data_IF_368555294315
#
_entry.id   IF_368555294315
#
_cell.length_a   1.000
_cell.length_b   1.000
_cell.length_c   1.000
_cell.angle_alpha   90.00
_cell.angle_beta   90.00
_cell.angle_gamma   90.00
#
_symmetry.space_group_name_H-M   'P 1'
#
loop_
_entity.id
_entity.type
_entity.pdbx_description
1 polymer ?
#
# COMPACT_ATOMS: atom_id res chain seq x y z
N UNK A 1 11.06 3.48 26.39
CA UNK A 1 10.26 3.09 24.96
C UNK A 1 11.61 2.45 24.30
N UNK A 2 11.22 0.69 23.90
CA UNK A 2 12.29 0.40 22.99
C UNK A 2 11.65 0.52 21.57
N UNK A 3 11.90 0.53 20.27
CA UNK A 3 11.16 0.16 19.45
C UNK A 3 12.23 0.08 18.46
N UNK A 4 11.48 -0.89 17.27
CA UNK A 4 12.01 -1.76 16.26
C UNK A 4 11.55 -1.86 14.86
N UNK A 5 12.00 -1.22 13.64
CA UNK A 5 11.01 -1.05 12.50
C UNK A 5 12.23 -1.35 11.06
N UNK A 6 11.31 -2.03 10.36
CA UNK A 6 11.62 -2.62 9.29
C UNK A 6 10.76 -2.87 8.07
N UNK A 7 11.29 -2.47 7.07
CA UNK A 7 10.37 -2.60 5.96
C UNK A 7 10.84 -3.19 4.57
N UNK A 8 10.07 -4.05 3.86
CA UNK A 8 11.07 -4.81 3.04
C UNK A 8 10.06 -5.65 1.71
N UNK A 9 10.59 -5.65 0.59
CA UNK A 9 9.79 -5.65 -0.11
C UNK A 9 9.89 -7.17 -0.34
N UNK A 10 9.01 -7.79 -0.97
CA UNK A 10 8.75 -9.74 -0.65
C UNK A 10 8.23 -9.93 -2.00
N UNK A 11 9.17 -11.06 -2.20
CA UNK A 11 8.36 -12.34 -3.46
C UNK A 11 7.95 -13.56 -2.96
N UNK A 12 6.74 -13.50 -3.88
CA UNK A 12 6.07 -15.07 -3.15
C UNK A 12 4.92 -15.10 -1.80
N UNK A 13 5.23 -13.94 -1.15
CA UNK A 13 4.89 -14.34 0.32
C UNK A 13 3.26 -14.43 0.58
N UNK A 14 2.84 -14.82 0.96
CA UNK A 14 1.53 -15.09 1.53
C UNK A 14 1.08 -15.25 3.00
N UNK A 15 -0.13 -15.16 2.96
CA UNK A 15 -0.73 -15.52 4.56
C UNK A 15 -0.32 -16.71 4.65
N UNK A 16 -0.40 -17.93 4.36
CA UNK A 16 -0.54 -18.97 4.97
C UNK A 16 1.27 -19.16 5.70
N UNK A 17 2.11 -18.30 4.69
CA UNK A 17 3.68 -18.83 5.43
C UNK A 17 3.86 -17.49 6.47
N UNK A 18 3.27 -16.72 6.55
CA UNK A 18 3.81 -15.51 7.66
C UNK A 18 2.86 -16.35 8.77
N UNK A 19 1.85 -17.12 8.68
CA UNK A 19 0.90 -17.93 9.55
C UNK A 19 1.88 -18.98 10.35
N UNK A 20 2.51 -19.52 9.26
CA UNK A 20 3.51 -20.31 9.81
C UNK A 20 4.72 -19.83 10.50
N UNK A 21 4.67 -18.80 9.98
CA UNK A 21 6.37 -18.06 11.13
C UNK A 21 6.19 -18.12 12.35
N UNK A 22 4.61 -17.42 12.37
CA UNK A 22 4.03 -16.87 13.88
C UNK A 22 3.71 -18.37 14.53
N UNK A 23 3.37 -19.09 14.30
CA UNK A 23 3.33 -20.35 15.31
C UNK A 23 4.33 -21.06 15.62
N UNK A 24 5.36 -21.23 14.80
CA UNK A 24 6.74 -21.68 14.80
C UNK A 24 7.11 -20.72 16.08
N UNK A 25 7.06 -19.47 15.98
CA UNK A 25 7.80 -18.42 16.94
C UNK A 25 7.03 -19.09 18.28
N UNK A 26 5.27 -18.80 18.25
CA UNK A 26 4.73 -18.84 19.19
C UNK A 26 4.94 -20.24 19.82
N UNK A 27 5.67 -21.44 19.07
CA UNK A 27 5.40 -22.65 20.05
C UNK A 27 6.53 -22.81 20.38
N UNK A 28 7.63 -22.13 20.00
CA UNK A 28 9.37 -22.19 20.62
C UNK A 28 9.60 -20.94 21.35
N UNK A 29 8.49 -20.13 22.05
CA UNK A 29 8.52 -19.03 23.11
C UNK A 29 8.15 -19.06 24.06
N UNK A 30 8.56 -18.19 25.36
CA UNK A 30 7.97 -18.76 26.60
C UNK A 30 6.51 -17.89 26.23
N UNK A 31 6.09 -17.46 25.38
CA UNK A 31 4.50 -16.57 24.65
C UNK A 31 3.76 -17.22 24.34
N UNK A 32 3.99 -18.68 24.67
CA UNK A 32 2.83 -19.94 23.76
C UNK A 32 1.78 -19.54 24.73
N UNK A 33 0.41 -19.59 23.50
CA UNK A 33 -0.66 -19.39 23.83
C UNK A 33 -1.02 -20.73 24.19
N UNK A 34 -2.22 -21.06 25.33
CA UNK A 34 -2.64 -22.53 25.92
C UNK A 34 -3.86 -22.33 24.83
N UNK A 35 -4.06 -23.89 24.27
CA UNK A 35 -5.15 -24.05 23.44
C UNK A 35 -5.57 -23.85 22.47
N UNK A 36 -4.59 -22.59 22.00
CA UNK A 36 -4.67 -22.42 20.68
C UNK A 36 -4.74 -23.52 19.81
N UNK A 37 -6.46 -23.39 18.93
CA UNK A 37 -6.39 -24.54 17.77
C UNK A 37 -7.07 -23.63 17.12
N UNK A 38 -6.24 -22.94 16.04
CA UNK A 38 -7.25 -21.86 14.63
C UNK A 38 -7.48 -22.70 13.85
N UNK A 39 -8.42 -23.29 13.57
CA UNK A 39 -9.32 -23.22 11.68
C UNK A 39 -8.51 -21.96 11.31
N UNK A 40 -7.79 -22.05 10.27
CA UNK A 40 -7.51 -21.03 9.11
C UNK A 40 -8.74 -20.20 8.99
N UNK A 41 -9.64 -19.60 9.60
CA UNK A 41 -10.58 -18.61 9.33
C UNK A 41 -9.82 -17.03 9.49
N UNK A 42 -10.47 -16.30 8.94
CA UNK A 42 -10.11 -14.87 9.06
C UNK A 42 -11.39 -14.13 9.16
N UNK A 43 -11.74 -13.06 10.10
CA UNK A 43 -10.79 -12.75 11.26
C UNK A 43 -10.79 -13.53 12.19
N UNK A 44 -9.70 -13.65 13.01
CA UNK A 44 -9.11 -13.96 13.94
C UNK A 44 -8.94 -13.64 15.49
N UNK A 45 -9.20 -13.43 16.47
CA UNK A 45 -9.05 -12.86 17.84
C UNK A 45 -8.82 -13.73 18.96
N UNK A 46 -7.63 -13.99 19.86
CA UNK A 46 -7.54 -14.44 20.95
C UNK A 46 -7.08 -14.04 22.06
N UNK A 47 -7.28 -13.66 23.08
CA UNK A 47 -7.01 -13.11 23.98
C UNK A 47 -7.53 -14.02 25.46
N UNK A 48 -6.31 -14.08 26.33
CA UNK A 48 -6.07 -14.45 27.82
C UNK A 48 -5.25 -13.91 28.67
N UNK A 49 -5.44 -13.89 29.34
CA UNK A 49 -5.34 -13.39 30.87
C UNK A 49 -4.55 -11.85 30.24
N UNK A 50 -2.88 -11.69 29.82
CA UNK A 50 -2.50 -10.82 29.61
C UNK A 50 -1.69 -10.44 28.34
N UNK A 51 -2.33 -11.76 27.36
CA UNK A 51 -1.46 -11.67 25.97
C UNK A 51 -2.85 -11.55 24.93
N UNK A 52 -2.61 -11.03 23.97
CA UNK A 52 -3.56 -10.94 22.71
C UNK A 52 -3.04 -11.09 21.44
N UNK A 53 -3.45 -11.75 20.45
CA UNK A 53 -3.45 -12.16 19.24
C UNK A 53 -4.33 -11.72 18.34
N UNK A 54 -3.96 -11.46 17.24
CA UNK A 54 -5.37 -10.55 16.60
C UNK A 54 -4.59 -11.06 15.36
N UNK A 55 -5.42 -11.24 14.75
CA UNK A 55 -5.06 -11.48 12.56
C UNK A 55 -6.28 -10.92 11.88
N UNK A 56 -5.55 -10.01 11.23
CA UNK A 56 -6.99 -9.01 10.66
C UNK A 56 -6.36 -8.98 8.81
N UNK A 57 -7.46 -9.46 7.86
CA UNK A 57 -7.58 -8.30 6.85
C UNK A 57 -8.24 -7.18 7.03
N UNK A 58 -8.08 -5.81 6.50
CA UNK A 58 -8.12 -4.67 6.39
C UNK A 58 -8.43 -4.43 4.90
N UNK A 59 -9.83 -4.14 4.19
CA UNK A 59 -9.85 -3.68 2.78
C UNK A 59 -9.42 -4.62 1.86
N UNK A 60 -9.28 -6.21 2.04
CA UNK A 60 -8.28 -6.90 1.32
C UNK A 60 -7.03 -6.37 0.80
N UNK A 61 -6.37 -5.45 1.42
CA UNK A 61 -5.08 -4.86 1.01
C UNK A 61 -4.07 -5.67 2.39
N UNK A 62 -4.24 -5.52 3.31
CA UNK A 62 -3.43 -5.56 4.45
C UNK A 62 -3.56 -6.38 5.30
N UNK A 63 -3.00 -7.56 5.02
CA UNK A 63 -2.77 -9.06 6.40
C UNK A 63 -2.15 -8.46 7.48
N UNK A 64 -2.53 -8.28 8.96
CA UNK A 64 -1.88 -8.14 9.81
C UNK A 64 -1.45 -9.15 11.09
N UNK A 65 -0.61 -9.25 11.41
CA UNK A 65 -0.21 -10.38 12.80
C UNK A 65 -0.13 -9.04 13.80
N UNK A 66 -1.09 -9.16 14.95
CA UNK A 66 -0.92 -8.35 15.54
C UNK A 66 -0.61 -9.28 17.05
N UNK A 67 0.83 -8.88 17.97
CA UNK A 67 0.60 -9.58 19.24
C UNK A 67 1.09 -8.99 20.35
N UNK A 68 0.29 -8.59 21.17
CA UNK A 68 0.32 -8.09 22.44
C UNK A 68 0.68 -8.98 23.49
N UNK A 69 1.68 -8.53 24.55
CA UNK A 69 1.63 -9.01 25.99
C UNK A 69 2.05 -7.93 27.21
N UNK A 70 1.23 -8.05 28.31
CA UNK A 70 1.15 -6.40 29.20
C UNK A 70 1.43 -7.49 30.57
N UNK A 71 3.05 -7.67 30.66
CA UNK A 71 3.30 -8.25 32.14
C UNK A 71 2.71 -7.02 33.14
N UNK A 72 1.93 -6.88 34.11
CA UNK A 72 1.32 -6.02 34.95
C UNK A 72 2.11 -6.16 36.11
N UNK A 73 3.01 -7.24 36.28
CA UNK A 73 4.16 -7.24 37.41
C UNK A 73 5.40 -6.52 37.54
N UNK A 74 5.84 -6.91 36.16
CA UNK A 74 7.19 -5.76 35.78
C UNK A 74 7.02 -4.96 35.03
N UNK A 75 5.31 -4.12 35.12
CA UNK A 75 5.30 -2.97 34.04
C UNK A 75 5.81 -3.17 33.03
N UNK A 76 5.59 -4.41 32.26
CA UNK A 76 6.01 -3.96 30.72
C UNK A 76 5.24 -4.38 29.83
N UNK A 77 4.86 -3.51 28.53
CA UNK A 77 4.02 -3.98 27.93
C UNK A 77 4.75 -4.16 26.21
N UNK A 78 4.49 -4.96 25.60
CA UNK A 78 5.26 -5.85 24.57
C UNK A 78 4.28 -5.70 23.56
N UNK A 79 4.73 -5.42 22.00
CA UNK A 79 3.84 -5.23 20.79
C UNK A 79 5.04 -5.45 20.15
N UNK A 80 4.09 -6.71 18.88
CA UNK A 80 4.67 -6.94 17.44
C UNK A 80 3.61 -7.10 16.76
N UNK A 81 4.06 -5.91 15.49
CA UNK A 81 3.25 -5.93 14.78
C UNK A 81 3.75 -6.75 13.05
N UNK A 82 3.11 -7.60 12.63
CA UNK A 82 3.73 -8.38 11.23
C UNK A 82 2.74 -7.37 10.07
N UNK A 83 2.79 -6.49 9.19
CA UNK A 83 1.63 -6.32 8.85
C UNK A 83 2.24 -6.75 6.76
N UNK A 84 1.68 -7.21 6.15
CA UNK A 84 1.91 -7.54 4.86
C UNK A 84 1.15 -6.65 4.13
N UNK A 85 1.45 -5.75 2.97
CA UNK A 85 0.89 -4.77 1.78
C UNK A 85 0.89 -6.02 0.77
N UNK A 86 -0.41 -6.54 0.39
CA UNK A 86 -0.27 -7.54 -0.85
C UNK A 86 -0.74 -7.11 -1.97
N UNK A 87 -0.63 -5.70 -1.85
CA UNK A 87 -0.69 -4.91 -3.59
C UNK A 87 0.75 -4.64 -3.74
N UNK A 88 1.17 -3.87 -2.88
CA UNK A 88 2.74 -3.21 -3.38
C UNK A 88 3.92 -4.82 -2.51
N UNK A 89 3.31 -5.42 -2.25
CA UNK A 89 4.06 -7.01 -1.87
C UNK A 89 4.86 -6.33 -0.84
N UNK A 90 4.93 -5.72 0.45
CA UNK A 90 5.70 -4.85 1.07
C UNK A 90 5.09 -5.68 2.68
N UNK A 91 6.15 -6.32 3.42
CA UNK A 91 6.14 -6.24 4.97
C UNK A 91 7.03 -5.34 5.51
N UNK A 92 5.59 -4.80 6.87
CA UNK A 92 6.20 -4.00 7.69
C UNK A 92 6.20 -4.83 9.24
N UNK A 93 7.59 -4.63 9.72
CA UNK A 93 8.04 -4.92 10.86
C UNK A 93 7.73 -4.20 12.06
N UNK A 94 7.08 -4.44 12.74
CA UNK A 94 6.87 -3.13 13.82
C UNK A 94 7.47 -4.07 15.44
N UNK A 95 8.23 -3.75 16.42
CA UNK A 95 8.59 -3.87 17.32
C UNK A 95 8.22 -3.11 18.47
N UNK A 96 7.08 -3.18 19.41
CA UNK A 96 7.34 -1.86 20.95
C UNK A 96 7.95 -2.38 22.19
N UNK A 97 8.31 -2.30 22.86
CA UNK A 97 8.57 -2.29 24.15
C UNK A 97 8.46 -1.06 25.02
N UNK A 98 7.49 -1.16 25.89
CA UNK A 98 7.42 -0.38 26.71
C UNK A 98 7.50 -0.63 28.15
N UNK A 99 8.30 0.29 29.39
CA UNK A 99 8.50 0.35 30.50
C UNK A 99 8.15 1.01 31.51
N UNK A 100 7.73 1.07 32.52
CA UNK A 100 7.43 2.06 33.48
C UNK A 100 8.88 2.12 34.33
N UNK A 101 9.65 3.59 33.80
CA UNK A 101 10.73 4.66 34.38
C UNK A 101 11.62 3.88 35.15
N UNK A 102 11.89 2.83 35.61
CA UNK A 102 13.25 2.01 36.34
C UNK A 102 14.27 1.19 36.37
N UNK A 103 13.70 0.62 34.68
CA UNK A 103 14.33 -0.83 34.37
C UNK A 103 15.85 0.11 33.58
N UNK A 104 16.94 0.05 34.62
CA UNK A 104 18.07 0.10 33.73
C UNK A 104 19.07 -0.74 32.81
N UNK A 105 18.31 -2.12 32.52
CA UNK A 105 18.44 -2.82 31.82
C UNK A 105 17.15 -3.06 30.88
N UNK A 106 17.26 -2.19 29.13
CA UNK A 106 16.97 -2.48 28.43
C UNK A 106 18.06 -3.17 27.64
N UNK A 107 18.79 -3.95 28.15
CA UNK A 107 19.87 -4.82 27.93
C UNK A 107 19.38 -6.19 27.14
N UNK A 108 19.23 -5.68 26.19
CA UNK A 108 19.05 -6.87 24.71
C UNK A 108 17.50 -7.52 25.01
N UNK A 109 16.61 -6.82 24.54
CA UNK A 109 15.39 -7.45 23.67
C UNK A 109 16.05 -7.82 21.89
N UNK A 110 16.43 -8.84 22.03
CA UNK A 110 16.25 -9.65 21.43
C UNK A 110 15.43 -9.23 20.15
N UNK A 111 15.68 -8.89 18.56
CA UNK A 111 14.58 -8.60 17.43
C UNK A 111 14.14 -10.07 17.99
N UNK A 112 12.01 -10.14 17.93
CA UNK A 112 11.65 -11.01 18.06
C UNK A 112 11.83 -11.93 17.11
N UNK A 113 12.18 -13.05 17.76
CA UNK A 113 12.83 -14.58 16.51
C UNK A 113 11.96 -14.73 15.32
N UNK A 114 10.51 -14.51 15.27
CA UNK A 114 9.54 -14.23 14.32
C UNK A 114 10.21 -13.49 13.08
N UNK A 115 10.86 -12.19 13.57
CA UNK A 115 11.35 -11.43 12.60
C UNK A 115 12.50 -11.85 11.80
N UNK A 116 13.38 -12.42 12.87
CA UNK A 116 14.36 -12.74 12.15
C UNK A 116 14.51 -14.21 11.23
N UNK A 117 13.35 -14.90 11.83
CA UNK A 117 12.78 -16.01 10.29
C UNK A 117 12.04 -15.42 9.30
N UNK A 118 11.82 -14.30 9.35
CA UNK A 118 10.91 -13.64 8.38
C UNK A 118 12.16 -13.27 7.54
N UNK A 119 12.85 -12.02 8.35
CA UNK A 119 13.69 -11.87 7.29
C UNK A 119 14.72 -12.65 6.46
N UNK A 120 14.85 -13.46 7.01
CA UNK A 120 16.54 -14.49 6.53
C UNK A 120 15.69 -15.51 5.46
N UNK A 121 14.22 -15.39 5.46
CA UNK A 121 13.48 -16.04 4.13
C UNK A 121 13.70 -15.69 2.83
N UNK A 122 13.48 -16.80 2.37
CA UNK A 122 13.34 -16.81 0.45
C UNK A 122 12.65 -15.52 0.04
N UNK A 123 11.57 -15.58 0.77
CA UNK A 123 10.79 -14.43 1.04
C UNK A 123 10.89 -13.12 0.51
N UNK A 124 11.88 -12.94 1.43
CA UNK A 124 12.31 -11.36 1.81
C UNK A 124 13.33 -11.22 0.22
N UNK A 125 12.63 -10.08 -0.52
CA UNK A 125 13.89 -9.00 -1.42
C UNK A 125 14.51 -8.45 -0.71
N UNK A 126 15.89 -9.11 -0.53
CA UNK A 126 17.19 -8.01 -0.31
C UNK A 126 18.09 -7.47 -1.67
N UNK A 127 18.39 -6.67 -1.42
CA UNK A 127 19.67 -5.87 -2.83
C UNK A 127 20.42 -7.23 -2.49
N UNK A 128 21.76 -6.28 -3.13
CA UNK A 128 22.83 -6.80 -3.63
C UNK A 128 23.35 -8.35 -2.68
N UNK A 129 22.91 -8.00 -1.63
CA UNK A 129 23.26 -9.26 0.02
C UNK A 129 22.22 -9.76 0.13
N UNK A 130 21.58 -11.39 0.13
CA UNK A 130 20.73 -11.47 1.18
C UNK A 130 20.56 -11.33 2.60
N UNK A 131 20.05 -10.80 2.98
CA UNK A 131 19.87 -10.87 4.88
C UNK A 131 20.18 -12.05 5.28
N UNK A 132 21.39 -12.20 6.27
CA UNK A 132 22.00 -13.26 6.55
C UNK A 132 22.32 -12.98 8.10
N UNK A 133 22.31 -13.93 8.97
CA UNK A 133 23.31 -13.82 10.03
C UNK A 133 24.81 -13.94 10.16
N UNK A 134 25.19 -14.06 8.87
CA UNK A 134 26.38 -14.24 8.15
C UNK A 134 26.89 -13.07 7.78
N UNK A 135 28.11 -12.05 8.37
CA UNK A 135 28.64 -11.64 7.34
C UNK A 135 29.02 -11.88 5.94
N UNK A 136 28.91 -10.89 4.89
CA UNK A 136 29.30 -11.11 3.81
C UNK A 136 30.70 -10.46 3.51
N UNK A 137 31.46 -12.01 2.48
CA UNK A 137 33.08 -11.34 2.14
C UNK A 137 33.40 -10.75 0.89
N UNK A 138 33.40 -9.92 0.77
CA UNK A 138 33.56 -8.88 -0.27
C UNK A 138 34.84 -8.60 -0.46
N UNK A 139 35.26 -8.38 -2.00
CA UNK A 139 36.77 -8.24 -2.58
C UNK A 139 37.11 -6.73 -2.82
N UNK A 140 35.98 -5.84 -3.04
CA UNK A 140 35.81 -4.33 -3.71
C UNK A 140 35.01 -3.40 -2.90
N UNK A 141 35.25 -2.61 -1.85
CA UNK A 141 34.23 -1.72 -1.32
C UNK A 141 33.44 -0.79 -2.64
N UNK A 142 34.51 -0.10 -3.21
CA UNK A 142 33.91 1.23 -4.04
C UNK A 142 32.65 0.45 -5.33
N UNK A 143 33.10 -1.03 -5.62
CA UNK A 143 32.02 -1.45 -6.42
C UNK A 143 30.02 -1.31 -5.35
N UNK A 144 30.85 -1.01 -3.60
CA UNK A 144 28.96 -1.25 -3.66
C UNK A 144 28.90 0.49 -3.50
N UNK A 145 29.44 1.64 -3.41
CA UNK A 145 29.39 3.18 -3.07
C UNK A 145 28.53 3.29 -4.35
N UNK A 146 28.62 2.72 -5.57
CA UNK A 146 27.99 3.10 -6.25
C UNK A 146 26.63 2.72 -6.84
N UNK A 147 26.28 1.41 -5.95
CA UNK A 147 24.85 0.70 -6.09
C UNK A 147 24.16 1.41 -5.15
N UNK A 148 22.54 1.66 -5.65
CA UNK A 148 21.53 2.25 -4.51
C UNK A 148 21.48 0.65 -3.48
N UNK A 149 21.18 1.05 -2.64
CA UNK A 149 20.89 -0.01 -1.70
C UNK A 149 19.45 0.61 -0.70
N UNK A 150 19.00 -1.06 -0.09
CA UNK A 150 17.66 -0.71 0.23
C UNK A 150 17.95 -0.96 2.04
N UNK A 151 19.46 -1.11 2.24
CA UNK A 151 20.01 -0.85 3.51
C UNK A 151 21.23 -0.34 3.61
N UNK A 152 21.49 0.19 4.52
CA UNK A 152 22.71 0.49 4.71
C UNK A 152 24.04 -0.83 4.68
N UNK A 153 25.21 -0.38 4.51
CA UNK A 153 26.25 -1.13 4.00
C UNK A 153 27.28 -1.30 5.58
N UNK A 154 27.80 -1.90 6.13
CA UNK A 154 28.65 -1.84 7.48
C UNK A 154 29.98 -2.28 6.88
N UNK A 155 30.39 -1.70 6.27
CA UNK A 155 32.05 -2.56 6.05
C UNK A 155 33.11 -2.28 6.71
N UNK A 156 33.35 -3.70 7.74
CA UNK A 156 34.68 -3.50 8.64
C UNK A 156 35.94 -3.50 7.93
N UNK A 157 36.55 -2.48 8.47
CA UNK A 157 38.02 -2.14 8.63
C UNK A 157 38.85 -2.52 9.67
N UNK A 158 37.95 -3.45 10.68
CA UNK A 158 38.88 -4.17 11.54
C UNK A 158 38.73 -5.54 12.09
N UNK A 159 39.26 -5.67 12.97
CA UNK A 159 39.69 -7.48 13.48
C UNK A 159 39.04 -7.19 14.84
N UNK A 160 38.90 -6.39 16.08
CA UNK A 160 38.28 -5.73 16.82
C UNK A 160 36.84 -6.36 17.42
N UNK A 161 36.49 -6.57 16.32
CA UNK A 161 34.91 -7.00 16.58
C UNK A 161 34.39 -8.58 15.11
N UNK A 162 33.74 -9.12 15.98
CA UNK A 162 33.54 -10.48 15.42
C UNK A 162 32.65 -9.98 13.96
N UNK A 163 32.49 -10.40 13.17
CA UNK A 163 31.72 -9.53 12.11
C UNK A 163 30.78 -10.54 11.87
N UNK A 164 30.34 -11.76 12.13
CA UNK A 164 29.22 -12.48 12.23
C UNK A 164 28.21 -12.24 13.25
N UNK A 165 29.21 -11.92 14.59
CA UNK A 165 28.31 -11.34 15.42
C UNK A 165 27.49 -10.07 15.03
N UNK A 166 28.39 -8.95 14.62
CA UNK A 166 27.61 -7.83 14.45
C UNK A 166 26.79 -7.69 13.21
N UNK A 167 26.93 -9.03 12.58
CA UNK A 167 25.74 -9.61 11.35
C UNK A 167 24.37 -9.66 11.87
N UNK A 168 24.44 -10.54 13.41
CA UNK A 168 23.83 -11.02 14.21
C UNK A 168 22.57 -9.94 14.57
N UNK A 169 23.50 -8.50 15.14
CA UNK A 169 22.97 -8.08 15.98
C UNK A 169 22.40 -6.56 15.53
N UNK A 170 22.80 -6.87 13.76
CA UNK A 170 22.31 -5.62 12.73
C UNK A 170 21.46 -6.63 11.62
N UNK A 171 20.68 -7.71 11.95
CA UNK A 171 19.90 -8.28 11.31
C UNK A 171 18.80 -7.44 11.01
N UNK A 172 18.13 -7.10 9.83
CA UNK A 172 17.13 -6.31 9.14
C UNK A 172 17.50 -4.52 9.34
N UNK A 173 18.69 -4.18 9.58
CA UNK A 173 19.14 -2.70 10.29
C UNK A 173 20.42 -2.50 8.94
N UNK A 174 21.33 -3.53 8.58
CA UNK A 174 21.94 -3.24 7.90
C UNK A 174 22.66 -3.92 7.09
N UNK A 175 23.16 -4.51 6.24
CA UNK A 175 24.09 -5.60 5.45
C UNK A 175 25.46 -5.60 5.98
N UNK A 176 26.34 -6.49 6.65
CA UNK A 176 28.04 -6.36 7.45
C UNK A 176 28.75 -6.92 6.30
N UNK A 177 29.58 -6.54 6.03
CA UNK A 177 30.31 -6.60 5.09
C UNK A 177 31.78 -6.96 5.20
N UNK A 178 32.71 -7.55 5.20
CA UNK A 178 34.26 -7.17 5.50
C UNK A 178 35.25 -8.20 4.25
N UNK A 179 36.54 -7.94 4.80
CA UNK A 179 37.44 -8.23 3.13
C UNK A 179 38.16 -9.35 4.40
N UNK A 180 39.15 -10.06 3.44
CA UNK A 180 40.15 -11.25 4.34
C UNK A 180 41.24 -10.49 4.43
N UNK A 181 41.62 -9.43 3.87
CA UNK A 181 42.87 -8.70 4.49
C UNK A 181 42.26 -7.78 5.10
N UNK A 182 41.41 -7.63 6.22
CA UNK A 182 41.00 -5.90 7.17
C UNK A 182 42.33 -5.78 7.56
N UNK A 183 42.86 -4.55 7.22
CA UNK A 183 44.04 -3.64 8.18
C UNK A 183 43.53 -3.58 9.41
N UNK A 184 44.29 -3.66 10.46
CA UNK A 184 43.79 -3.35 12.15
C UNK A 184 43.34 -2.12 12.05
N UNK A 185 42.62 -1.34 11.25
CA UNK A 185 42.67 0.03 11.35
C UNK A 185 41.02 -0.43 11.90
N UNK A 186 40.93 0.27 13.11
CA UNK A 186 39.95 0.22 13.91
C UNK A 186 38.85 1.20 14.11
N UNK A 187 38.09 1.21 12.56
CA UNK A 187 36.61 1.41 12.48
C UNK A 187 36.01 0.90 11.17
N UNK A 188 34.62 1.46 11.29
CA UNK A 188 33.68 0.79 10.57
C UNK A 188 33.20 1.90 9.94
N UNK A 189 33.60 1.56 8.23
CA UNK A 189 32.02 2.51 7.37
C UNK A 189 30.93 1.59 7.19
N UNK A 190 30.04 3.28 7.32
CA UNK A 190 29.01 3.32 6.90
C UNK A 190 28.32 3.61 5.70
N UNK A 191 28.26 3.01 4.78
CA UNK A 191 27.60 3.27 3.00
C UNK A 191 25.83 3.72 3.39
N UNK A 192 25.35 4.76 3.15
CA UNK A 192 23.89 4.70 2.93
C UNK A 192 23.45 5.47 1.84
N UNK A 193 22.91 5.16 0.85
CA UNK A 193 22.14 6.52 -0.13
C UNK A 193 24.01 7.18 -0.86
N UNK A 194 25.00 6.10 -1.41
CA UNK A 194 25.80 6.74 -1.93
C UNK A 194 26.81 7.59 -0.97
N UNK A 195 26.55 7.79 0.37
CA UNK A 195 27.18 8.38 1.16
C UNK A 195 27.81 7.41 1.84
N UNK A 196 29.06 7.96 2.68
CA UNK A 196 30.18 7.11 3.43
C UNK A 196 30.17 8.31 4.45
N UNK A 197 30.48 6.96 5.90
CA UNK A 197 30.08 7.82 7.05
C UNK A 197 31.11 7.05 7.95
N UNK A 198 32.14 7.83 8.78
CA UNK A 198 33.12 6.66 9.26
C UNK A 198 32.75 6.68 11.13
N UNK A 199 33.09 5.04 11.43
CA UNK A 199 32.68 5.29 12.70
C UNK A 199 34.04 4.91 13.54
N UNK A 200 34.47 5.45 14.36
CA UNK A 200 35.74 5.17 14.64
C UNK A 200 35.31 4.07 15.96
N UNK A 201 36.02 3.20 16.38
CA UNK A 201 36.07 2.05 17.15
C UNK A 201 37.31 2.44 18.10
N UNK A 202 36.86 2.59 19.50
CA UNK A 202 37.60 2.61 20.85
C UNK A 202 38.25 1.15 21.28
N UNK A 203 39.51 0.98 20.92
CA UNK A 203 40.01 -0.40 21.14
C UNK A 203 39.58 -0.50 22.67
N UNK A 204 39.75 0.43 23.91
CA UNK A 204 39.38 0.29 24.98
C UNK A 204 38.42 -0.35 25.54
N UNK A 205 37.47 -0.04 24.71
CA UNK A 205 35.85 -0.16 25.17
C UNK A 205 35.70 -1.30 24.72
N UNK A 206 34.78 -2.31 25.22
CA UNK A 206 34.05 -3.45 24.67
C UNK A 206 33.81 -3.79 24.04
N UNK A 207 34.25 -4.97 22.44
CA UNK A 207 33.15 -4.67 21.42
C UNK A 207 31.82 -4.46 21.98
N UNK A 208 31.36 -5.38 22.41
CA UNK A 208 29.65 -5.47 22.47
C UNK A 208 28.95 -4.12 23.25
N UNK A 209 29.80 -3.04 23.72
CA UNK A 209 29.18 -2.02 23.80
C UNK A 209 29.05 -0.99 22.76
N UNK A 210 30.36 -1.12 21.43
CA UNK A 210 30.34 -0.65 20.43
C UNK A 210 29.22 -0.98 19.80
N UNK A 211 29.08 -2.19 19.73
CA UNK A 211 28.21 -2.95 18.61
C UNK A 211 26.85 -2.13 19.16
N UNK A 212 26.10 -2.38 20.47
CA UNK A 212 24.73 -1.47 20.68
C UNK A 212 25.15 -0.05 20.55
N UNK A 213 26.17 0.85 20.27
CA UNK A 213 25.69 1.74 19.95
C UNK A 213 25.66 1.98 18.78
N UNK A 214 26.29 1.30 17.88
CA UNK A 214 26.04 1.02 15.93
C UNK A 214 24.62 0.77 15.83
N UNK A 215 24.47 -0.43 16.90
CA UNK A 215 22.45 -0.61 16.67
C UNK A 215 21.74 0.73 17.13
N UNK A 216 21.61 0.99 17.97
CA UNK A 216 20.92 2.50 18.20
C UNK A 216 21.22 3.56 17.33
N UNK A 217 22.41 3.53 16.39
CA UNK A 217 22.26 5.04 15.59
C UNK A 217 21.65 4.47 14.32
N UNK A 218 21.87 3.27 13.95
CA UNK A 218 20.96 2.71 12.74
C UNK A 218 19.37 2.54 13.08
N UNK A 219 19.33 2.32 13.95
CA UNK A 219 17.85 1.71 14.38
C UNK A 219 17.24 3.07 14.48
N UNK A 220 18.07 4.19 15.03
CA UNK A 220 17.56 5.46 15.40
C UNK A 220 16.82 6.41 13.72
N UNK A 221 18.18 5.74 12.73
CA UNK A 221 18.02 6.53 11.27
C UNK A 221 16.93 5.70 10.73
N UNK A 222 16.60 4.61 10.84
CA UNK A 222 15.53 3.53 10.55
C UNK A 222 14.02 4.31 11.16
N UNK A 223 13.96 4.56 11.98
CA UNK A 223 12.61 4.90 13.34
C UNK A 223 12.85 6.26 12.14
N UNK A 224 13.36 7.13 12.31
CA UNK A 224 13.15 8.35 11.59
C UNK A 224 12.97 8.50 10.05
N UNK A 225 13.02 7.26 9.34
CA UNK A 225 13.07 7.20 7.33
C UNK A 225 11.36 6.46 7.70
N UNK A 226 11.23 5.54 8.54
CA UNK A 226 9.88 4.89 8.19
C UNK A 226 8.78 5.71 9.24
N UNK A 227 8.59 6.33 10.15
CA UNK A 227 7.60 6.74 10.77
C UNK A 227 6.28 7.44 10.64
N UNK A 228 6.71 8.24 9.62
CA UNK A 228 4.99 8.78 8.70
C UNK A 228 4.79 7.78 7.72
N UNK A 229 5.32 7.09 7.51
CA UNK A 229 5.03 5.74 5.55
C UNK A 229 4.72 4.49 6.16
N UNK A 230 4.68 4.23 7.67
CA UNK A 230 4.07 3.03 7.85
C UNK A 230 2.82 2.92 8.54
N UNK A 231 1.86 2.21 8.34
CA UNK A 231 1.10 1.65 9.06
C UNK A 231 1.26 0.59 10.23
N UNK A 232 0.27 0.97 10.97
CA UNK A 232 0.28 0.55 11.96
C UNK A 232 -1.43 -0.58 12.25
N UNK A 233 -1.27 -1.48 13.74
CA UNK A 233 -2.70 -2.30 13.14
C UNK A 233 -3.62 -1.04 14.04
N UNK A 234 -3.33 -0.81 14.89
CA UNK A 234 -4.67 0.77 15.99
C UNK A 234 -4.60 1.43 14.41
N UNK A 235 -3.79 2.24 13.72
CA UNK A 235 -3.85 3.10 12.27
C UNK A 235 -4.93 2.47 11.52
N UNK A 236 -5.14 1.35 11.08
CA UNK A 236 -5.37 0.63 10.30
C UNK A 236 -6.86 0.49 10.82
N UNK A 237 -6.78 -0.67 11.72
CA UNK A 237 -8.34 -0.71 12.57
C UNK A 237 -9.36 1.29 12.69
N UNK A 238 -8.37 2.18 13.56
CA UNK A 238 -8.55 3.18 13.17
C UNK A 238 -9.33 3.92 12.15
N UNK A 239 -8.88 3.13 10.65
CA UNK A 239 -9.35 3.69 9.55
C UNK A 239 -10.73 3.18 8.85
N UNK A 240 -10.50 1.70 9.27
CA UNK A 240 -11.35 1.08 8.93
C UNK A 240 -12.70 1.19 10.00
N UNK A 241 -12.55 1.38 10.96
CA UNK A 241 -13.82 2.02 11.70
C UNK A 241 -14.51 2.95 11.01
N UNK A 242 -13.75 3.93 10.85
CA UNK A 242 -13.86 5.39 10.39
C UNK A 242 -14.32 4.51 8.83
N UNK A 243 -14.54 4.08 8.20
CA UNK A 243 -14.70 3.66 6.77
C UNK A 243 -16.34 3.20 7.34
N UNK A 244 -16.49 2.43 8.23
CA UNK A 244 -17.23 1.78 8.59
C UNK A 244 -18.34 2.18 8.80
N UNK A 245 -17.54 3.37 9.87
CA UNK A 245 -18.39 4.66 10.13
C UNK A 245 -18.97 5.78 8.91
N UNK A 246 -18.39 5.62 8.29
CA UNK A 246 -18.99 6.61 7.10
C UNK A 246 -19.68 5.93 5.78
N UNK A 247 -19.28 4.47 5.43
CA UNK A 247 -20.49 3.87 5.10
C UNK A 247 -21.96 3.78 5.90
N UNK A 248 -21.70 4.04 6.95
CA UNK A 248 -22.82 3.84 7.91
C UNK A 248 -23.53 5.49 7.98
N UNK A 249 -22.53 6.00 8.12
CA UNK A 249 -23.17 8.21 8.23
C UNK A 249 -23.49 8.55 7.31
N UNK A 250 -22.82 7.89 5.73
CA UNK A 250 -23.45 8.33 3.95
C UNK A 250 -24.60 7.57 3.82
N UNK A 251 -25.80 7.72 5.22
CA UNK A 251 -27.18 6.63 5.34
C UNK A 251 -27.61 7.71 4.83
N UNK A 252 -28.33 6.59 3.17
CA UNK A 252 -29.70 7.48 2.71
C UNK A 252 -29.83 8.77 2.00
N UNK A 253 -29.96 9.61 3.26
CA UNK A 253 -29.99 11.25 2.21
C UNK A 253 -28.93 11.66 1.39
N UNK A 254 -28.01 11.49 1.48
CA UNK A 254 -26.66 12.18 0.63
C UNK A 254 -27.08 11.38 -0.96
N UNK A 255 -27.02 10.14 -0.85
CA UNK A 255 -26.97 9.33 -2.14
C UNK A 255 -28.56 9.71 -2.24
N UNK A 256 -29.56 9.42 -1.36
CA UNK A 256 -30.73 9.97 -2.69
C UNK A 256 -30.66 11.48 -3.32
N UNK A 257 -30.32 12.41 -2.30
CA UNK A 257 -30.27 13.79 -3.24
C UNK A 257 -28.59 13.53 -4.77
N UNK A 258 -27.99 13.20 -4.08
CA UNK A 258 -26.64 12.79 -5.46
C UNK A 258 -27.86 12.28 -6.48
N UNK A 259 -28.49 11.14 -6.40
CA UNK A 259 -29.08 10.10 -7.02
C UNK A 259 -29.91 11.34 -8.26
N UNK A 260 -30.79 12.19 -7.24
CA UNK A 260 -31.75 12.96 -8.17
C UNK A 260 -31.20 14.07 -8.88
N UNK A 261 -29.58 14.93 -8.16
CA UNK A 261 -29.02 15.63 -8.74
C UNK A 261 -28.33 14.83 -10.31
N UNK A 262 -28.46 13.85 -10.10
CA UNK A 262 -27.59 13.04 -11.61
C UNK A 262 -28.62 12.54 -12.58
N UNK A 263 -30.04 12.37 -12.18
CA UNK A 263 -30.85 12.14 -13.24
C UNK A 263 -31.41 13.10 -14.14
N UNK A 264 -31.23 14.71 -13.07
CA UNK A 264 -31.84 15.87 -13.28
C UNK A 264 -30.85 16.62 -14.57
N UNK A 265 -29.73 16.05 -14.21
CA UNK A 265 -28.48 16.55 -14.87
C UNK A 265 -28.45 15.66 -16.42
N UNK A 266 -28.71 14.30 -16.38
CA UNK A 266 -28.77 13.62 -17.26
C UNK A 266 -30.24 14.46 -18.35
N UNK A 267 -31.19 14.54 -17.85
CA UNK A 267 -32.24 15.16 -18.56
C UNK A 267 -32.14 16.22 -19.20
N UNK A 268 -31.09 17.35 -18.43
CA UNK A 268 -30.81 18.81 -19.32
C UNK A 268 -30.11 18.13 -20.60
N UNK A 269 -29.21 17.17 -20.11
CA UNK A 269 -28.29 17.00 -21.34
C UNK A 269 -28.94 15.90 -22.42
N UNK A 270 -30.28 14.99 -21.92
CA UNK A 270 -30.82 14.73 -22.97
C UNK A 270 -31.79 15.70 -23.94
N UNK A 271 -32.41 16.38 -23.59
CA UNK A 271 -33.28 18.01 -23.81
C UNK A 271 -31.80 18.88 -23.95
N UNK A 272 -30.92 18.89 -23.78
CA UNK A 272 -30.04 20.17 -25.26
C UNK A 272 -29.66 19.27 -26.05
N UNK A 273 -29.26 17.70 -26.23
CA UNK A 273 -29.08 17.18 -27.18
C UNK A 273 -30.02 16.90 -28.40
N UNK A 274 -31.16 16.76 -27.79
CA UNK A 274 -32.84 17.38 -28.83
C UNK A 274 -33.34 18.28 -29.44
N UNK A 275 -32.38 19.48 -29.11
CA UNK A 275 -32.61 20.65 -29.16
C UNK A 275 -31.28 20.86 -30.26
N UNK A 276 -30.08 20.93 -30.09
CA UNK A 276 -29.28 20.31 -30.95
C UNK A 276 -29.71 20.09 -32.55
N UNK A 277 -30.14 18.62 -32.32
CA UNK A 277 -30.63 17.56 -32.92
C UNK A 277 -31.77 18.54 -33.70
N UNK A 278 -32.94 19.03 -33.61
CA UNK A 278 -34.03 19.81 -33.87
C UNK A 278 -33.38 21.05 -34.77
N UNK A 279 -32.24 21.93 -34.36
CA UNK A 279 -31.74 22.84 -35.47
C UNK A 279 -31.02 22.21 -36.23
N UNK A 280 -30.30 21.12 -36.03
CA UNK A 280 -29.50 20.67 -37.74
C UNK A 280 -30.41 20.32 -38.45
N UNK A 281 -31.57 19.38 -37.73
CA UNK A 281 -32.67 19.29 -38.92
C UNK A 281 -32.98 20.19 -39.64
N UNK A 282 -33.39 21.37 -39.13
CA UNK A 282 -33.92 22.77 -39.84
C UNK A 282 -33.14 23.12 -40.73
N UNK A 283 -31.36 23.21 -40.66
CA UNK A 283 -30.36 23.48 -41.33
C UNK A 283 -30.55 22.48 -42.79
N UNK A 284 -30.81 21.61 -42.27
CA UNK A 284 -30.75 20.40 -43.27
C UNK A 284 -31.69 20.97 -44.31
N UNK A 285 -32.80 21.11 -43.53
CA UNK A 285 -34.03 21.17 -44.83
C UNK A 285 -33.67 22.47 -45.42
N UNK A 286 -32.98 23.87 -44.59
CA UNK A 286 -32.97 24.70 -45.40
C UNK A 286 -31.85 24.95 -46.39
N UNK A 287 -30.88 24.03 -46.22
CA UNK A 287 -29.80 23.65 -46.83
C UNK A 287 -30.02 22.93 -48.44
N UNK A 288 -31.36 21.71 -47.72
CA UNK A 288 -31.73 21.09 -49.01
C UNK A 288 -32.79 21.78 -50.34
N UNK A 289 -33.18 22.66 -49.55
CA UNK A 289 -34.09 23.57 -50.40
C UNK A 289 -33.43 24.62 -51.05
N UNK A 290 -32.35 25.49 -50.92
CA UNK A 290 -31.71 25.96 -51.67
C UNK A 290 -30.70 25.21 -52.42
N UNK A 291 -30.43 23.87 -52.85
CA UNK A 291 -29.56 23.26 -53.57
C UNK A 291 -30.84 23.14 -54.78
N UNK A 292 -31.80 22.67 -54.75
CA UNK A 292 -33.13 22.10 -55.11
C UNK A 292 -32.88 23.46 -56.27
N UNK A 293 -33.13 24.34 -55.27
CA UNK A 293 -32.88 25.92 -56.74
C UNK A 293 -31.46 26.13 -57.40
N UNK A 294 -30.29 25.43 -56.91
CA UNK A 294 -29.15 25.49 -57.69
C UNK A 294 -29.20 25.10 -58.97
N UNK A 295 -29.59 23.76 -58.41
CA UNK A 295 -29.86 22.68 -59.74
C UNK A 295 -30.82 23.34 -60.43
N UNK A 296 -31.80 24.41 -60.45
CA UNK A 296 -32.66 24.67 -61.46
C UNK A 296 -32.15 25.87 -62.47
N UNK A 297 -31.19 26.17 -62.11
CA UNK A 297 -30.38 27.49 -62.47
C UNK A 297 -29.13 27.08 -63.51
N UNK A 298 -28.96 26.11 -64.01
CA UNK A 298 -28.60 25.21 -64.91
C UNK A 298 -27.02 25.54 -65.40
N UNK A 299 -25.71 25.57 -64.79
CA UNK A 299 -24.94 25.27 -64.82
C UNK A 299 -24.24 23.81 -64.45
N UNK A 300 -24.22 23.02 -65.30
CA UNK A 300 -24.29 21.54 -65.21
C UNK A 300 -22.82 21.22 -64.47
N UNK A 301 -21.49 21.77 -64.73
CA UNK A 301 -19.80 21.24 -64.11
C UNK A 301 -19.96 22.15 -63.11
N UNK A 302 -20.09 22.90 -62.57
CA UNK A 302 -20.25 23.89 -61.29
C UNK A 302 -21.45 22.98 -59.92
N UNK A 303 -22.53 22.94 -60.99
CA UNK A 303 -23.42 22.42 -60.10
C UNK A 303 -22.93 20.73 -59.74
N UNK A 304 -22.39 20.07 -60.43
CA UNK A 304 -22.02 18.52 -60.14
C UNK A 304 -21.19 18.42 -59.13
N UNK A 305 -20.17 19.38 -59.12
CA UNK A 305 -19.31 19.44 -58.03
C UNK A 305 -19.94 19.83 -56.69
N UNK A 306 -20.93 21.02 -56.86
CA UNK A 306 -21.77 21.75 -55.37
C UNK A 306 -22.56 19.93 -54.74
N UNK A 307 -23.34 19.62 -55.77
CA UNK A 307 -23.91 18.91 -55.66
C UNK A 307 -23.39 17.31 -55.01
N UNK A 308 -22.10 16.78 -55.06
CA UNK A 308 -21.01 15.74 -55.07
C UNK A 308 -20.96 16.31 -53.61
N UNK A 309 -20.35 17.58 -53.36
CA UNK A 309 -20.02 17.87 -52.05
C UNK A 309 -21.18 18.19 -50.84
N UNK A 310 -22.46 18.21 -51.68
CA UNK A 310 -23.94 18.56 -50.71
C UNK A 310 -24.33 17.39 -50.30
N UNK A 311 -23.90 16.19 -51.52
CA UNK A 311 -24.40 14.65 -50.83
C UNK A 311 -23.36 14.13 -49.63
N UNK A 312 -22.07 14.97 -49.61
CA UNK A 312 -21.26 14.30 -49.02
C UNK A 312 -21.45 15.28 -47.66
N UNK A 313 -21.83 16.41 -47.39
CA UNK A 313 -22.35 17.00 -46.36
C UNK A 313 -23.75 16.43 -46.14
N UNK A 314 -24.72 16.07 -46.59
CA UNK A 314 -25.26 15.91 -46.44
C UNK A 314 -25.71 14.36 -45.67
N UNK A 315 -24.64 12.88 -45.78
CA UNK A 315 -24.60 11.96 -45.29
C UNK A 315 -23.71 12.29 -44.02
N UNK A 316 -23.00 13.52 -44.22
CA UNK A 316 -21.89 13.65 -42.62
C UNK A 316 -23.22 13.70 -41.82
N UNK A 317 -24.32 15.18 -42.08
CA UNK A 317 -25.09 15.10 -40.78
C UNK A 317 -26.41 14.24 -40.62
N UNK A 318 -26.57 13.11 -41.55
CA UNK A 318 -27.19 12.10 -41.81
C UNK A 318 -26.31 10.45 -40.43
N UNK A 319 -25.13 10.90 -40.42
CA UNK A 319 -24.41 10.16 -40.04
C UNK A 319 -24.35 10.61 -38.47
N UNK A 320 -24.09 12.10 -37.94
CA UNK A 320 -24.18 13.03 -36.99
C UNK A 320 -25.23 12.97 -36.13
N UNK A 321 -26.70 13.10 -36.97
CA UNK A 321 -28.35 13.17 -36.46
C UNK A 321 -28.87 11.63 -36.11
N UNK A 322 -28.02 10.11 -36.62
CA UNK A 322 -28.38 9.19 -35.97
C UNK A 322 -27.59 9.24 -34.92
N UNK A 323 -26.16 9.73 -34.76
CA UNK A 323 -25.65 9.01 -33.70
C UNK A 323 -26.12 9.91 -32.69
N UNK A 324 -26.72 11.14 -32.83
CA UNK A 324 -26.85 12.26 -31.65
C UNK A 324 -28.20 11.51 -31.06
N UNK A 325 -28.92 10.93 -31.97
CA UNK A 325 -30.67 10.28 -31.86
C UNK A 325 -30.29 8.78 -30.80
N UNK A 326 -28.91 8.06 -31.45
CA UNK A 326 -28.66 6.59 -30.97
C UNK A 326 -28.17 7.34 -29.27
N UNK A 327 -27.42 8.23 -28.76
CA UNK A 327 -26.62 8.43 -27.92
C UNK A 327 -27.70 9.33 -26.79
N UNK A 328 -28.56 9.97 -27.53
CA UNK A 328 -30.06 10.22 -26.59
C UNK A 328 -31.04 9.07 -26.29
N UNK A 329 -31.31 8.19 -26.92
CA UNK A 329 -31.50 6.93 -26.83
C UNK A 329 -31.78 6.17 -25.66
N UNK A 330 -29.78 5.81 -25.84
CA UNK A 330 -29.08 5.04 -25.05
C UNK A 330 -28.95 5.99 -23.87
N UNK A 331 -28.50 7.12 -23.41
CA UNK A 331 -28.54 7.88 -22.56
C UNK A 331 -30.42 7.73 -21.39
N UNK A 332 -31.47 7.40 -22.28
CA UNK A 332 -32.88 7.37 -22.03
C UNK A 332 -33.30 6.22 -21.47
N UNK A 333 -32.61 4.79 -21.94
CA UNK A 333 -32.76 3.87 -21.93
C UNK A 333 -31.78 2.82 -21.27
N UNK A 334 -31.00 3.58 -20.94
CA UNK A 334 -30.08 2.70 -20.34
C UNK A 334 -30.46 1.88 -18.92
N UNK A 335 -30.15 0.69 -18.48
CA UNK A 335 -30.62 -0.09 -17.63
C UNK A 335 -30.23 0.25 -16.25
N UNK A 336 -29.41 0.88 -16.17
CA UNK A 336 -28.92 1.71 -14.73
C UNK A 336 -29.48 2.65 -14.36
N UNK A 337 -30.48 3.58 -15.33
CA UNK A 337 -31.57 4.45 -14.88
C UNK A 337 -32.69 4.04 -14.46
N UNK A 338 -32.97 3.23 -14.80
CA UNK A 338 -34.18 2.09 -14.91
C UNK A 338 -34.07 1.76 -13.23
N UNK A 339 -33.03 0.86 -13.32
CA UNK A 339 -32.63 -0.48 -12.07
C UNK A 339 -32.17 0.64 -10.78
N UNK A 340 -31.57 1.99 -10.84
CA UNK A 340 -31.59 2.75 -10.13
C UNK A 340 -33.08 3.60 -9.39
N UNK A 341 -33.69 3.68 -10.45
CA UNK A 341 -35.69 4.08 -10.58
C UNK A 341 -35.89 3.11 -9.49
N UNK A 342 -35.68 1.76 -9.34
CA UNK A 342 -36.35 0.43 -8.87
C UNK A 342 -35.91 0.28 -7.55
N UNK A 343 -34.73 -0.02 -7.55
CA UNK A 343 -33.66 0.77 -6.02
C UNK A 343 -34.51 2.03 -5.64
N UNK A 344 -34.41 3.19 -5.76
CA UNK A 344 -35.02 4.14 -5.32
C UNK A 344 -35.97 3.67 -4.80
N UNK A 345 -37.40 3.10 -5.44
CA UNK A 345 -38.91 3.47 -5.56
C UNK A 345 -38.90 2.09 -4.16
N UNK A 346 -38.13 1.26 -4.03
CA UNK A 346 -37.85 0.02 -3.02
C UNK A 346 -37.24 0.72 -1.72
N UNK A 347 -36.84 1.71 -1.70
CA UNK A 347 -35.85 2.95 -0.54
C UNK A 347 -37.19 3.55 -0.22
N UNK A 348 -38.24 4.09 -1.04
CA UNK A 348 -39.60 5.00 -0.92
C UNK A 348 -40.55 4.11 -0.19
N UNK A 349 -40.32 2.79 -0.16
CA UNK A 349 -41.23 2.36 0.13
C UNK A 349 -41.09 1.45 1.35
N UNK A 350 -40.16 1.46 1.54
CA UNK A 350 -39.45 1.27 2.78
C UNK A 350 -39.70 2.23 4.00
N UNK A 351 -39.71 3.52 3.63
CA UNK A 351 -39.52 4.84 4.22
C UNK A 351 -41.08 5.23 4.47
N UNK A 352 -42.03 4.81 4.05
CA UNK A 352 -43.35 4.82 4.38
C UNK A 352 -43.92 6.25 3.27
N UNK A 353 -43.00 6.65 2.42
CA UNK A 353 -43.50 8.03 1.61
C UNK A 353 -43.91 7.29 0.38
N UNK A 354 -44.80 7.31 -0.43
CA UNK A 354 -45.79 7.50 -1.53
C UNK A 354 -45.83 8.19 -2.62
N UNK A 355 -45.49 8.15 -3.73
CA UNK A 355 -45.69 8.98 -4.81
C UNK A 355 -46.90 9.15 -4.83
#
# INVERSE_FOLDING_TARGET
MLCYYAVFPTKNLNQDILIDFLWDWLEHSKNKMEGLYIEKTFPFEYEVDHKHLKLQIFDEKYFTIYFSTQDNDKNTHFIVEVIYDMLEEKIYLRFSKETSHDSRYILAVSIPVLFKNILVSPYIKSDIYPLSYKAHHVKDIEAMKVQEHQLPILYMHTTYIDANLLARKMLGLAHVCYCKNQKEEGYIEIIDDHESRIFQLNKKRQSLYQIYELNELLRNEIIKKYKNHMPSYEQLYQNQILHQQNMTMKNAYDYQEEFKKEIKRQQIEVDELKDIYHMLMEDKQKAQKQNQKLMQVGQYHDALIYVDHMDKIASYHDCLLQYIQHKAHDLETTQEIYRRLDILNAILKKNGDSI
#
